data_IF_029886596139
#
_entry.id   IF_029886596139
#
_cell.length_a   1.000
_cell.length_b   1.000
_cell.length_c   1.000
_cell.angle_alpha   90.00
_cell.angle_beta   90.00
_cell.angle_gamma   90.00
#
_symmetry.space_group_name_H-M   'P 1'
#
loop_
_entity.id
_entity.type
_entity.pdbx_description
1 polymer ?
#
# COMPACT_ATOMS: atom_id res chain seq x y z
N UNK A 1 14.60 -0.49 -25.20
CA UNK A 1 13.68 0.61 -24.11
C UNK A 1 13.92 0.74 -22.65
N UNK A 2 14.89 2.00 -22.38
CA UNK A 2 15.41 2.07 -21.06
C UNK A 2 14.56 2.27 -20.10
N UNK A 3 14.43 1.36 -18.73
CA UNK A 3 13.19 1.58 -18.07
C UNK A 3 14.31 2.46 -16.58
N UNK A 4 13.16 3.70 -16.37
CA UNK A 4 14.32 4.34 -15.50
C UNK A 4 13.54 4.15 -14.72
N UNK A 5 14.21 4.12 -13.23
CA UNK A 5 13.27 3.93 -11.59
C UNK A 5 13.39 5.38 -10.98
N UNK A 6 13.15 6.54 -11.01
CA UNK A 6 13.23 6.90 -9.45
C UNK A 6 13.13 6.56 -7.93
N UNK A 7 14.01 5.95 -7.37
CA UNK A 7 14.56 5.34 -6.38
C UNK A 7 13.88 5.72 -4.99
N UNK A 8 13.58 7.16 -4.99
CA UNK A 8 13.54 7.83 -4.08
C UNK A 8 11.68 8.10 -3.66
N UNK A 9 11.60 8.37 -4.79
CA UNK A 9 9.94 8.12 -5.34
C UNK A 9 9.08 7.17 -5.12
N UNK A 10 9.85 5.84 -5.61
CA UNK A 10 9.57 4.35 -5.18
C UNK A 10 9.43 3.74 -3.80
N UNK A 11 10.30 4.25 -3.33
CA UNK A 11 10.77 4.32 -1.90
C UNK A 11 9.72 4.79 -0.71
N UNK A 12 9.31 6.03 -1.46
CA UNK A 12 8.65 6.87 -0.70
C UNK A 12 7.11 6.42 -0.86
N UNK A 13 6.99 5.89 -2.03
CA UNK A 13 5.49 5.29 -2.41
C UNK A 13 5.15 3.82 -1.28
N UNK A 14 6.52 3.34 -1.48
CA UNK A 14 6.30 2.32 -0.85
C UNK A 14 5.72 2.06 0.53
N UNK A 15 6.82 3.26 1.35
CA UNK A 15 6.38 3.54 2.75
C UNK A 15 4.97 4.25 3.06
N UNK A 16 4.49 4.70 2.10
CA UNK A 16 2.87 5.31 1.88
C UNK A 16 1.98 4.52 1.87
N UNK A 17 2.43 3.32 1.31
CA UNK A 17 1.51 1.97 1.54
C UNK A 17 1.42 1.71 2.74
N UNK A 18 2.76 1.51 3.12
CA UNK A 18 2.55 0.68 4.73
C UNK A 18 1.82 1.72 5.82
N UNK A 19 2.13 3.04 5.59
CA UNK A 19 1.42 4.05 6.49
C UNK A 19 -0.10 3.98 6.18
N UNK A 20 -1.24 4.04 4.61
CA UNK A 20 -1.70 3.74 4.65
C UNK A 20 -2.89 2.23 5.43
N UNK A 21 -1.84 0.88 5.65
CA UNK A 21 -2.22 0.00 5.99
C UNK A 21 -2.66 0.26 7.45
N UNK A 22 -2.00 0.87 8.21
CA UNK A 22 -2.93 0.99 9.60
C UNK A 22 -4.33 1.81 9.55
N UNK A 23 -4.29 2.38 8.31
CA UNK A 23 -5.96 3.38 8.13
C UNK A 23 -6.59 2.50 7.61
N UNK A 24 -6.71 0.84 7.16
CA UNK A 24 -7.26 0.45 6.19
C UNK A 24 -8.87 -0.15 7.29
N UNK A 25 -8.14 -0.36 8.94
CA UNK A 25 -9.11 -0.57 10.04
C UNK A 25 -9.78 0.85 10.69
N UNK A 26 -9.98 2.00 10.24
CA UNK A 26 -11.17 2.83 9.90
C UNK A 26 -12.19 3.00 9.05
N UNK A 27 -12.44 1.98 8.20
CA UNK A 27 -13.62 1.90 7.25
C UNK A 27 -14.52 0.85 7.94
N UNK A 28 -14.07 -0.40 8.48
CA UNK A 28 -15.01 -1.09 9.46
C UNK A 28 -15.24 -0.06 10.77
N UNK A 29 -14.20 0.72 11.54
CA UNK A 29 -15.00 1.05 12.73
C UNK A 29 -15.91 2.50 12.27
N UNK A 30 -15.93 2.65 11.46
CA UNK A 30 -17.09 4.16 11.20
C UNK A 30 -18.53 3.21 10.49
N UNK A 31 -18.64 2.06 10.17
CA UNK A 31 -19.84 1.32 9.76
C UNK A 31 -20.18 0.33 11.09
N UNK A 32 -19.33 0.40 12.32
CA UNK A 32 -19.49 -0.59 13.32
C UNK A 32 -20.70 0.03 14.08
N UNK A 33 -20.80 0.86 14.72
CA UNK A 33 -21.87 2.35 15.30
C UNK A 33 -23.26 2.34 14.42
N UNK A 34 -22.89 2.89 13.54
CA UNK A 34 -24.47 2.65 12.76
C UNK A 34 -24.73 1.24 12.31
N UNK A 35 -24.00 0.15 11.76
CA UNK A 35 -24.27 -1.19 12.30
C UNK A 35 -25.26 -1.66 13.61
N UNK A 36 -24.31 -1.70 14.42
CA UNK A 36 -25.03 -1.62 15.53
C UNK A 36 -26.31 -0.93 15.83
N UNK A 37 -26.31 0.32 15.36
CA UNK A 37 -27.92 1.31 15.82
C UNK A 37 -28.69 0.58 14.67
N UNK A 38 -28.52 0.00 13.64
CA UNK A 38 -29.30 -0.30 12.84
C UNK A 38 -29.79 -1.71 13.36
N UNK A 39 -28.91 -2.41 14.12
CA UNK A 39 -29.16 -3.91 14.62
C UNK A 39 -30.37 -3.69 16.07
N UNK A 40 -30.03 -2.14 16.55
CA UNK A 40 -31.03 -2.22 17.94
C UNK A 40 -32.47 -2.03 16.95
N UNK A 41 -32.87 -1.50 15.89
CA UNK A 41 -34.02 -1.34 15.54
C UNK A 41 -34.52 -2.80 14.77
N UNK A 42 -33.08 -3.62 14.21
CA UNK A 42 -33.61 -4.83 13.16
C UNK A 42 -33.17 -6.02 14.60
N UNK A 43 -33.34 -6.46 15.73
CA UNK A 43 -32.81 -6.79 16.55
C UNK A 43 -32.18 -8.66 15.52
N UNK A 44 -32.93 -8.69 14.82
CA UNK A 44 -33.12 -10.36 14.28
C UNK A 44 -31.72 -10.35 13.16
N UNK A 45 -31.32 -9.14 12.46
CA UNK A 45 -29.83 -8.93 12.16
C UNK A 45 -28.79 -9.00 12.94
N UNK A 46 -28.92 -8.38 13.78
CA UNK A 46 -27.50 -7.75 14.83
C UNK A 46 -27.17 -9.25 15.32
N UNK A 47 -27.87 -9.74 15.99
CA UNK A 47 -27.92 -11.05 16.75
C UNK A 47 -27.60 -12.44 15.98
N UNK A 48 -28.48 -12.48 15.05
CA UNK A 48 -29.03 -13.62 14.64
C UNK A 48 -27.62 -13.55 13.27
N UNK A 49 -27.65 -15.15 12.82
CA UNK A 49 -26.34 -15.57 11.95
C UNK A 49 -25.72 -14.48 10.58
N UNK A 50 -26.94 -13.92 10.28
CA UNK A 50 -27.05 -12.91 9.38
C UNK A 50 -25.83 -12.01 9.69
N UNK A 51 -26.12 -11.31 10.50
CA UNK A 51 -24.72 -10.45 11.23
C UNK A 51 -24.40 -11.03 11.32
N UNK A 52 -23.42 -11.70 12.27
CA UNK A 52 -22.49 -12.35 12.56
C UNK A 52 -21.85 -12.51 11.92
N UNK A 53 -22.10 -13.40 10.49
CA UNK A 53 -21.41 -13.47 9.41
C UNK A 53 -20.84 -12.20 8.32
N UNK A 54 -21.89 -11.08 8.39
CA UNK A 54 -21.52 -9.40 8.41
C UNK A 54 -20.51 -9.16 8.25
N UNK A 55 -20.81 -9.41 10.63
CA UNK A 55 -19.36 -8.56 10.46
C UNK A 55 -17.79 -9.08 10.19
N UNK A 56 -18.05 -10.50 10.72
CA UNK A 56 -17.30 -11.23 10.66
C UNK A 56 -16.10 -10.92 9.24
N UNK A 57 -17.02 -11.10 7.86
CA UNK A 57 -16.92 -10.90 6.60
C UNK A 57 -15.84 -9.39 6.14
N UNK A 58 -16.76 -8.51 6.53
CA UNK A 58 -16.08 -6.76 7.07
C UNK A 58 -14.73 -6.97 7.90
N UNK A 59 -14.46 -7.50 9.21
CA UNK A 59 -13.55 -7.77 9.69
C UNK A 59 -12.29 -8.53 9.13
N UNK A 60 -12.87 -9.65 7.95
CA UNK A 60 -11.58 -10.00 7.51
C UNK A 60 -11.08 -9.67 6.08
N UNK A 61 -12.13 -9.04 5.45
CA UNK A 61 -11.86 -8.07 4.25
C UNK A 61 -11.06 -6.99 5.07
N UNK A 62 -10.84 -6.01 6.07
CA UNK A 62 -10.61 -4.92 6.57
C UNK A 62 -9.09 -5.83 6.47
N UNK A 63 -8.73 -6.73 7.62
CA UNK A 63 -7.01 -7.58 7.52
C UNK A 63 -6.82 -7.95 6.47
N UNK A 64 -7.49 -8.15 5.45
CA UNK A 64 -6.94 -8.82 4.06
C UNK A 64 -6.40 -7.54 3.06
N UNK A 65 -7.00 -6.06 3.34
CA UNK A 65 -6.59 -5.09 3.03
C UNK A 65 -5.65 -4.71 3.42
N UNK A 66 -5.23 -4.95 4.78
CA UNK A 66 -4.42 -4.75 5.93
C UNK A 66 -2.83 -4.93 5.44
N UNK A 67 -3.23 -6.56 5.50
CA UNK A 67 -1.75 -7.72 4.97
C UNK A 67 -1.33 -7.07 3.71
N UNK A 68 -3.07 -6.91 2.64
CA UNK A 68 -1.70 -6.79 1.18
C UNK A 68 -0.90 -5.36 1.04
N UNK A 69 -1.85 -4.26 1.46
CA UNK A 69 -0.98 -3.18 2.03
C UNK A 69 0.89 -3.21 2.46
N UNK A 70 0.58 -3.70 3.58
CA UNK A 70 2.07 -4.19 4.08
C UNK A 70 2.42 -4.71 3.05
N UNK A 71 2.27 -5.85 2.50
CA UNK A 71 3.19 -6.50 1.68
C UNK A 71 3.84 -5.62 0.43
N UNK A 72 2.75 -5.37 -0.15
CA UNK A 72 2.93 -4.35 -1.49
C UNK A 72 3.85 -3.42 -1.22
N UNK A 73 3.39 -2.54 -0.28
CA UNK A 73 4.84 -1.44 0.36
C UNK A 73 5.85 -1.88 0.76
N UNK A 74 6.25 -3.26 1.54
CA UNK A 74 7.42 -4.07 1.16
C UNK A 74 8.24 -4.50 0.23
N UNK A 75 7.22 -4.94 -1.05
CA UNK A 75 7.79 -5.48 -2.02
C UNK A 75 8.36 -4.02 -2.86
N UNK A 76 7.60 -2.99 -2.45
CA UNK A 76 8.05 -1.60 -3.62
C UNK A 76 9.32 -1.19 -2.54
N UNK A 77 9.37 -0.78 -1.19
CA UNK A 77 10.76 -0.72 -0.76
C UNK A 77 11.96 -1.93 -0.96
N UNK A 78 11.83 -2.98 -1.38
CA UNK A 78 13.05 -3.76 -1.24
C UNK A 78 13.06 -3.70 -2.62
N UNK A 79 12.15 -3.45 -3.66
CA UNK A 79 12.87 -3.31 -5.30
C UNK A 79 13.73 -1.84 -5.61
N UNK A 80 13.52 -0.77 -4.44
CA UNK A 80 13.96 0.43 -4.13
C UNK A 80 15.11 0.29 -3.47
N UNK A 81 15.53 -0.47 -2.51
CA UNK A 81 16.65 -1.15 -2.11
C UNK A 81 17.51 -2.14 -2.95
N UNK A 82 17.09 -2.32 -3.16
CA UNK A 82 18.15 -3.38 -4.52
C UNK A 82 18.25 -2.80 -5.79
N UNK A 83 17.53 -1.89 -6.33
CA UNK A 83 18.17 -0.95 -7.21
C UNK A 83 19.40 -0.17 -6.78
N UNK A 84 19.14 0.79 -5.56
CA UNK A 84 20.39 0.77 -4.96
C UNK A 84 21.73 0.63 -4.51
N UNK A 85 21.56 -0.84 -4.18
CA UNK A 85 22.30 -1.86 -3.87
C UNK A 85 23.60 -1.95 -5.02
N UNK A 86 22.62 -2.57 -6.13
CA UNK A 86 22.95 -2.29 -7.55
C UNK A 86 23.73 -1.05 -8.09
N UNK A 87 22.87 -0.05 -7.79
CA UNK A 87 24.45 0.96 -8.38
C UNK A 87 25.34 1.39 -7.84
N UNK A 88 25.18 1.07 -6.05
CA UNK A 88 26.45 0.88 -5.30
C UNK A 88 27.45 0.00 -5.88
N UNK A 89 26.89 -1.31 -6.11
CA UNK A 89 27.74 -2.16 -6.81
C UNK A 89 28.77 -2.17 -7.97
N UNK A 90 28.04 -1.24 -8.78
CA UNK A 90 28.91 -0.75 -10.34
C UNK A 90 29.61 0.70 -9.78
N UNK A 91 29.30 0.89 -8.70
CA UNK A 91 30.05 2.38 -8.67
C UNK A 91 29.57 3.98 -8.59
N UNK A 92 28.00 3.14 -8.01
CA UNK A 92 27.05 4.92 -8.51
C UNK A 92 27.22 5.30 -9.74
N UNK A 93 27.57 4.47 -10.93
CA UNK A 93 27.08 4.81 -12.31
C UNK A 93 25.98 5.26 -12.83
N UNK A 94 24.67 4.84 -12.15
CA UNK A 94 23.38 5.02 -12.62
C UNK A 94 23.42 6.98 -11.99
N UNK A 95 24.04 7.20 -11.28
CA UNK A 95 23.50 8.56 -11.06
C UNK A 95 24.45 9.48 -11.69
N UNK A 96 25.67 8.84 -12.46
CA UNK A 96 26.41 9.52 -13.36
C UNK A 96 25.62 9.47 -14.67
N UNK A 97 24.93 8.98 -15.12
CA UNK A 97 24.47 7.94 -16.37
C UNK A 97 23.29 9.65 -16.62
N UNK A 98 22.68 9.77 -15.48
CA UNK A 98 21.69 10.83 -15.31
C UNK A 98 22.26 12.67 -15.70
N UNK A 99 23.59 12.65 -15.62
CA UNK A 99 24.18 13.67 -15.93
C UNK A 99 25.03 13.59 -17.19
N UNK A 100 24.73 12.41 -18.16
CA UNK A 100 25.57 11.99 -19.12
C UNK A 100 24.97 12.20 -20.32
N UNK A 101 23.30 11.60 -20.18
CA UNK A 101 22.23 11.90 -21.46
C UNK A 101 22.48 13.01 -21.97
N UNK A 102 22.30 13.04 -23.35
CA UNK A 102 22.31 14.93 -23.97
C UNK A 102 21.21 15.22 -24.48
N UNK A 103 21.25 16.02 -23.82
CA UNK A 103 20.09 16.84 -23.43
C UNK A 103 19.71 17.93 -25.13
N UNK A 104 19.39 17.23 -25.70
CA UNK A 104 18.66 17.83 -26.68
C UNK A 104 20.00 17.64 -27.95
N UNK A 105 19.53 17.48 -29.38
CA UNK A 105 20.42 17.66 -30.72
C UNK A 105 21.02 19.01 -30.42
N UNK A 106 22.81 18.35 -30.49
CA UNK A 106 23.50 19.88 -31.15
C UNK A 106 23.39 20.35 -32.33
N UNK A 107 22.64 21.49 -32.45
CA UNK A 107 23.15 22.11 -33.76
C UNK A 107 24.33 22.89 -33.93
#
# INVERSE_FOLDING_TARGET
MTVHMDVEGVRTGGTGLRAMASHSQAAPRRVERPAASAADRNRGFATGDAGRRWQTSLHAVASAVERRLTWQGDQVVGSADDAEANDQETGNRFAAIQNQLPTGPRR
#
